data_IF_107708134720
#
_entry.id   IF_107708134720
#
_cell.length_a   1.000
_cell.length_b   1.000
_cell.length_c   1.000
_cell.angle_alpha   90.00
_cell.angle_beta   90.00
_cell.angle_gamma   90.00
#
_symmetry.space_group_name_H-M   'P 1'
#
loop_
_entity.id
_entity.type
_entity.pdbx_description
1 polymer ?
#
# COMPACT_ATOMS: atom_id res chain seq x y z
N UNK A 1 11.42 -18.39 13.62
CA UNK A 1 10.03 -18.56 13.10
C UNK A 1 9.32 -17.40 12.16
N UNK A 2 9.74 -17.43 11.02
CA UNK A 2 9.43 -16.74 10.09
C UNK A 2 7.45 -16.39 10.09
N UNK A 3 7.25 -15.61 10.78
CA UNK A 3 5.68 -15.53 10.33
C UNK A 3 5.53 -14.35 9.23
N UNK A 4 6.17 -14.24 8.80
CA UNK A 4 6.50 -12.82 7.57
C UNK A 4 5.08 -13.45 6.48
N UNK A 5 5.17 -14.07 5.81
CA UNK A 5 4.34 -14.92 4.69
C UNK A 5 5.33 -14.70 3.76
N UNK A 6 4.91 -15.69 2.55
CA UNK A 6 5.78 -15.43 1.53
C UNK A 6 5.61 -13.93 0.59
N UNK A 7 6.54 -13.73 -0.44
CA UNK A 7 6.85 -12.44 -0.91
C UNK A 7 5.08 -12.11 -1.44
N UNK A 8 4.35 -12.90 -2.07
CA UNK A 8 2.85 -12.87 -2.07
C UNK A 8 2.12 -12.61 -2.01
N UNK A 9 2.08 -13.50 -0.65
CA UNK A 9 1.21 -13.33 0.87
C UNK A 9 1.52 -11.87 1.36
N UNK A 10 2.32 -11.55 1.43
CA UNK A 10 2.89 -9.75 1.74
C UNK A 10 2.53 -8.83 0.64
N UNK A 11 2.65 -8.49 -0.42
CA UNK A 11 1.86 -8.35 -1.60
C UNK A 11 0.15 -8.41 -1.25
N UNK A 12 -0.26 -9.34 -1.10
CA UNK A 12 -1.83 -9.38 -1.27
C UNK A 12 -2.33 -8.66 0.24
N UNK A 13 -1.60 -8.89 1.55
CA UNK A 13 -1.61 -8.26 2.45
C UNK A 13 -1.46 -6.46 2.54
N UNK A 14 -0.36 -6.35 1.85
CA UNK A 14 -0.11 -4.64 1.45
C UNK A 14 -1.63 -3.91 0.57
N UNK A 15 -1.77 -4.94 -0.33
CA UNK A 15 -2.93 -4.06 -1.46
C UNK A 15 -3.68 -3.84 -0.64
N UNK A 16 -4.50 -4.91 -0.06
CA UNK A 16 -5.53 -5.11 0.87
C UNK A 16 -5.81 -3.74 1.90
N UNK A 17 -4.59 -3.48 2.39
CA UNK A 17 -4.60 -2.76 3.81
C UNK A 17 -4.65 -1.44 2.89
N UNK A 18 -3.68 -0.94 1.83
CA UNK A 18 -3.64 -0.27 1.41
C UNK A 18 -5.63 0.19 0.43
N UNK A 19 -6.19 -0.43 -0.17
CA UNK A 19 -7.20 -0.32 -0.47
C UNK A 19 -8.10 -0.43 0.76
N UNK A 20 -8.00 -0.82 1.71
CA UNK A 20 -9.10 -0.72 2.81
C UNK A 20 -8.83 0.76 3.46
N UNK A 21 -7.52 1.38 3.24
CA UNK A 21 -7.94 2.93 3.92
C UNK A 21 -7.97 3.68 2.91
N UNK A 22 -7.45 3.86 1.93
CA UNK A 22 -8.13 4.63 0.56
C UNK A 22 -9.49 4.58 -0.03
N UNK A 23 -10.31 3.76 0.18
CA UNK A 23 -11.75 3.76 0.00
C UNK A 23 -12.34 4.67 1.17
N UNK A 24 -12.00 4.58 1.73
CA UNK A 24 -12.78 5.55 3.38
C UNK A 24 -12.25 6.87 3.31
N UNK A 25 -11.87 7.41 2.06
CA UNK A 25 -12.04 8.64 1.84
C UNK A 25 -12.50 9.03 0.43
N UNK A 26 -12.09 7.50 -0.45
CA UNK A 26 -13.28 7.84 -1.92
C UNK A 26 -13.40 6.49 -2.21
N UNK A 27 -14.82 5.84 -2.13
CA UNK A 27 -14.78 4.34 -2.65
C UNK A 27 -14.34 3.95 -3.84
N UNK A 28 -14.22 5.07 -4.88
CA UNK A 28 -14.10 4.86 -6.52
C UNK A 28 -12.35 4.90 -6.55
N UNK A 29 -11.17 5.19 -5.97
CA UNK A 29 -10.12 4.74 -5.59
C UNK A 29 -10.17 3.50 -6.16
N UNK A 30 -8.76 3.44 -6.47
CA UNK A 30 -7.88 1.96 -6.62
C UNK A 30 -6.66 2.28 -6.71
N UNK A 31 -6.29 1.17 -6.33
CA UNK A 31 -4.59 0.80 -6.16
C UNK A 31 -3.95 0.17 -7.12
N UNK A 32 -2.81 0.43 -7.58
CA UNK A 32 -2.14 -0.47 -8.52
C UNK A 32 -0.94 -0.75 -7.52
N UNK A 33 -0.71 -1.83 -7.46
CA UNK A 33 0.41 -2.35 -6.95
C UNK A 33 1.60 -3.06 -7.82
N UNK A 34 2.47 -2.48 -7.76
CA UNK A 34 3.44 -3.60 -8.61
C UNK A 34 4.62 -3.91 -7.60
N UNK A 35 4.46 -5.48 -7.87
CA UNK A 35 5.43 -6.27 -7.28
C UNK A 35 6.14 -7.50 -8.39
N UNK A 36 6.88 -8.15 -7.89
CA UNK A 36 7.38 -9.37 -9.08
C UNK A 36 9.09 -8.78 -9.54
N UNK A 37 9.49 -9.60 -10.83
CA UNK A 37 10.52 -9.00 -11.50
C UNK A 37 12.04 -8.64 -10.84
N UNK A 38 12.12 -7.36 -10.89
CA UNK A 38 13.68 -6.75 -10.25
C UNK A 38 13.24 -6.44 -9.14
N UNK A 39 11.79 -6.33 -8.32
CA UNK A 39 11.06 -5.86 -7.34
C UNK A 39 11.43 -6.99 -6.28
N UNK A 40 10.51 -8.39 -6.81
CA UNK A 40 10.58 -9.36 -5.95
C UNK A 40 11.82 -9.76 -5.02
N UNK A 41 10.96 -10.61 -3.48
CA UNK A 41 11.91 -10.10 -2.22
C UNK A 41 12.34 -9.08 -2.16
N UNK A 42 11.91 -7.95 -2.62
CA UNK A 42 12.97 -6.75 -2.03
C UNK A 42 12.01 -5.68 -1.94
N UNK A 43 10.87 -5.40 -2.84
CA UNK A 43 10.14 -4.48 -2.64
C UNK A 43 9.06 -4.24 -2.98
N UNK A 44 8.09 -3.31 -3.08
CA UNK A 44 6.54 -3.14 -3.66
C UNK A 44 6.60 -1.55 -4.02
N UNK A 45 5.76 -1.38 -5.17
CA UNK A 45 5.76 0.52 -5.39
C UNK A 45 4.04 0.31 -5.55
N UNK A 46 3.32 1.76 -5.29
CA UNK A 46 2.34 1.68 -5.23
C UNK A 46 1.60 2.97 -5.57
N UNK A 47 0.26 2.88 -6.68
CA UNK A 47 -0.30 4.41 -6.56
C UNK A 47 -1.79 3.90 -6.47
N UNK A 48 -2.19 5.30 -6.10
CA UNK A 48 -3.58 6.03 -6.31
C UNK A 48 -4.19 6.16 -7.55
N UNK A 49 -5.47 5.34 -7.78
CA UNK A 49 -6.00 6.11 -8.85
C UNK A 49 -6.92 6.27 -8.97
N UNK A 50 -7.70 7.69 -9.44
CA UNK A 50 -8.78 7.97 -9.27
C UNK A 50 -9.10 8.70 -10.97
N UNK A 51 -9.97 8.09 -11.61
CA UNK A 51 -10.38 8.41 -13.20
C UNK A 51 -9.19 7.71 -13.69
N UNK A 52 -8.72 9.22 -14.45
CA UNK A 52 -7.42 9.85 -15.34
C UNK A 52 -6.35 10.37 -14.36
N UNK A 53 -6.94 10.50 -12.68
CA UNK A 53 -5.69 11.20 -11.96
C UNK A 53 -4.61 9.76 -10.96
N UNK A 54 -3.91 10.10 -11.06
CA UNK A 54 -2.78 9.14 -10.54
C UNK A 54 -1.89 9.93 -9.24
N UNK A 55 -1.50 9.52 -8.09
CA UNK A 55 -1.06 9.78 -7.01
C UNK A 55 0.48 9.54 -7.51
N UNK A 56 1.30 10.50 -6.69
CA UNK A 56 2.78 9.90 -6.24
C UNK A 56 3.04 8.57 -5.90
N UNK A 57 4.10 7.83 -6.60
CA UNK A 57 4.42 6.66 -6.43
C UNK A 57 4.54 6.47 -4.80
N UNK A 58 4.37 5.43 -4.16
CA UNK A 58 4.37 5.11 -2.56
C UNK A 58 5.81 3.46 -2.78
N UNK A 59 6.91 3.84 -2.44
CA UNK A 59 7.73 2.35 -2.01
C UNK A 59 7.88 2.07 -0.83
N UNK A 60 7.58 0.73 -1.13
CA UNK A 60 7.78 -0.41 0.21
C UNK A 60 8.98 -0.80 0.17
N UNK A 61 9.34 -1.34 1.22
CA UNK A 61 10.55 -2.08 1.61
C UNK A 61 9.49 -4.04 1.92
N UNK A 62 10.34 -4.56 1.19
CA UNK A 62 9.34 -6.10 1.48
C UNK A 62 9.44 -6.46 2.86
N UNK A 63 10.84 -6.12 3.52
CA UNK A 63 11.21 -7.11 5.07
C UNK A 63 10.58 -5.76 5.82
N UNK A 64 10.42 -4.66 5.87
CA UNK A 64 9.78 -3.77 6.92
C UNK A 64 8.31 -4.51 6.73
N UNK A 65 7.43 -4.46 5.74
CA UNK A 65 5.85 -4.59 5.37
C UNK A 65 6.19 -6.03 6.43
N UNK A 66 6.31 -6.65 5.42
CA UNK A 66 6.56 -8.01 6.19
C UNK A 66 6.87 -8.09 7.63
N UNK A 67 7.56 -7.38 8.07
CA UNK A 67 8.10 -7.27 9.79
C UNK A 67 6.85 -6.79 10.70
N UNK A 68 6.17 -5.62 9.83
CA UNK A 68 5.22 -5.12 10.49
C UNK A 68 3.62 -5.05 9.88
N UNK A 69 3.27 -5.89 9.49
CA UNK A 69 2.24 -6.25 9.30
C UNK A 69 0.96 -6.10 10.72
N UNK A 70 1.70 -6.51 11.69
CA UNK A 70 0.78 -6.50 12.97
C UNK A 70 0.97 -5.35 14.05
N UNK A 71 1.98 -3.87 13.49
CA UNK A 71 2.57 -3.00 14.16
C UNK A 71 1.37 -2.41 13.97
N UNK A 72 0.50 -1.87 15.25
CA UNK A 72 -0.26 -0.75 15.26
C UNK A 72 0.61 0.60 14.80
N UNK A 73 1.60 0.78 15.61
CA UNK A 73 2.03 2.19 15.15
C UNK A 73 2.53 2.14 13.75
N UNK A 74 2.96 1.36 12.97
CA UNK A 74 3.11 1.57 11.45
C UNK A 74 2.26 1.06 10.80
N UNK A 75 1.18 0.50 11.46
CA UNK A 75 -0.03 0.66 10.46
C UNK A 75 -0.57 1.76 10.47
N UNK A 76 -1.05 2.63 11.80
CA UNK A 76 -1.60 4.08 11.60
C UNK A 76 -0.86 4.90 11.06
N UNK A 77 0.99 4.70 10.73
CA UNK A 77 1.87 5.88 9.79
C UNK A 77 1.16 5.78 8.38
N UNK A 78 0.96 4.48 7.99
CA UNK A 78 0.81 4.05 6.72
C UNK A 78 -0.30 4.39 6.10
N UNK A 79 -1.86 4.15 7.07
CA UNK A 79 -3.15 4.64 6.60
C UNK A 79 -3.14 6.10 6.80
N UNK A 80 -2.45 6.71 7.58
CA UNK A 80 -2.89 8.12 7.37
C UNK A 80 -1.99 8.46 6.14
N UNK A 81 -0.41 8.01 5.57
CA UNK A 81 0.36 8.27 4.68
C UNK A 81 -0.86 7.48 2.97
N UNK A 82 -1.27 6.78 3.23
CA UNK A 82 -2.64 6.59 1.94
C UNK A 82 -3.81 7.44 2.05
N UNK A 83 -4.40 7.83 2.95
CA UNK A 83 -5.48 8.57 2.79
C UNK A 83 -5.17 10.06 2.37
N UNK A 84 -3.87 10.44 3.00
CA UNK A 84 -3.30 11.76 2.45
C UNK A 84 -3.20 11.62 1.05
N UNK A 85 -2.27 10.69 0.12
CA UNK A 85 -2.68 10.63 -0.92
C UNK A 85 -4.11 10.61 -2.11
N UNK A 86 -4.81 9.92 -0.65
CA UNK A 86 -6.42 10.05 -1.02
C UNK A 86 -7.15 11.22 -1.80
N UNK A 87 -6.89 12.15 -0.37
CA UNK A 87 -7.63 13.45 -0.18
C UNK A 87 -6.71 13.94 -1.16
N UNK A 88 -5.46 14.32 -1.57
CA UNK A 88 -4.94 14.85 -2.77
C UNK A 88 -5.43 14.54 -4.30
N UNK A 89 -5.96 13.49 -4.20
CA UNK A 89 -6.51 13.21 -5.63
C UNK A 89 -7.93 13.48 -6.17
N UNK A 90 -8.78 13.73 -4.55
CA UNK A 90 -10.42 13.72 -4.34
C UNK A 90 -9.90 15.67 -4.25
N UNK A 91 -8.59 16.15 -4.21
CA UNK A 91 -9.04 17.74 -3.90
C UNK A 91 -9.28 18.24 -2.99
N UNK A 92 -9.50 17.41 -1.86
CA UNK A 92 -9.91 18.07 -0.56
C UNK A 92 -8.94 18.45 0.42
#
# INVERSE_FOLDING_TARGET
MFSGGSYEEVARWLHNFLVSHAKRENPRIEIELESGDEREGKSYAARLRLGDKVSRQLEFDYKEVADNRGSLAWGRAMAERTRALARELTGS
#
